data_IF_618489269952
#
_entry.id   IF_618489269952
#
_cell.length_a   1.000
_cell.length_b   1.000
_cell.length_c   1.000
_cell.angle_alpha   90.00
_cell.angle_beta   90.00
_cell.angle_gamma   90.00
#
_symmetry.space_group_name_H-M   'P 1'
#
loop_
_entity.id
_entity.type
_entity.pdbx_description
1 polymer ?
#
# COMPACT_ATOMS: atom_id res chain seq x y z
N UNK A 1 -89.69 8.60 5.39
CA UNK A 1 -89.98 7.34 5.37
C UNK A 1 -89.04 6.42 4.54
N UNK A 2 -88.37 4.97 4.93
CA UNK A 2 -87.34 4.46 4.52
C UNK A 2 -85.86 4.61 4.53
N UNK A 3 -85.23 3.81 5.65
CA UNK A 3 -83.48 3.44 5.66
C UNK A 3 -83.58 2.41 4.39
N UNK A 4 -82.48 1.60 4.14
CA UNK A 4 -81.74 0.69 4.72
C UNK A 4 -80.50 0.65 4.20
N UNK A 5 -79.44 0.09 5.19
CA UNK A 5 -79.21 -1.09 5.13
C UNK A 5 -77.78 -0.93 4.61
N UNK A 6 -77.03 -0.88 5.93
CA UNK A 6 -75.36 -1.20 5.90
C UNK A 6 -74.89 -2.65 4.80
N UNK A 7 -74.29 -2.17 3.96
CA UNK A 7 -73.35 -3.26 3.65
C UNK A 7 -71.79 -3.38 4.26
N UNK A 8 -71.52 -4.10 5.31
CA UNK A 8 -70.02 -4.12 5.53
C UNK A 8 -69.29 -4.73 4.50
N UNK A 9 -68.51 -4.49 3.48
CA UNK A 9 -67.11 -4.80 2.94
C UNK A 9 -66.27 -4.63 3.66
N UNK A 10 -65.72 -5.88 4.27
CA UNK A 10 -64.80 -6.08 4.56
C UNK A 10 -63.60 -6.29 3.59
N UNK A 11 -62.68 -5.21 4.28
CA UNK A 11 -61.86 -4.47 2.82
C UNK A 11 -60.52 -5.98 3.74
N UNK A 12 -60.39 -6.84 3.35
CA UNK A 12 -59.05 -7.95 3.29
C UNK A 12 -58.09 -7.15 2.99
N UNK A 13 -57.29 -6.34 4.03
CA UNK A 13 -55.78 -6.29 4.15
C UNK A 13 -55.18 -7.08 3.73
N UNK A 14 -55.16 -7.47 2.33
CA UNK A 14 -53.57 -8.37 1.90
C UNK A 14 -51.87 -7.50 2.07
N UNK A 15 -52.05 -8.17 3.44
CA UNK A 15 -50.57 -7.43 3.42
C UNK A 15 -49.59 -8.06 2.24
N UNK A 16 -48.73 -7.43 1.75
CA UNK A 16 -47.67 -6.91 1.06
C UNK A 16 -46.79 -8.67 1.84
N UNK A 17 -47.21 -10.17 1.45
CA UNK A 17 -46.18 -11.02 1.02
C UNK A 17 -44.85 -10.65 0.68
N UNK A 18 -43.95 -10.30 1.72
CA UNK A 18 -42.46 -10.10 1.95
C UNK A 18 -41.57 -10.78 0.82
N UNK A 19 -41.24 -10.51 -0.69
CA UNK A 19 -40.78 -10.94 -1.59
C UNK A 19 -39.65 -11.90 -1.16
N UNK A 20 -39.69 -13.46 -0.56
CA UNK A 20 -38.13 -14.02 -0.53
C UNK A 20 -37.70 -13.45 -1.77
N UNK A 21 -36.88 -12.56 -1.16
CA UNK A 21 -35.38 -12.27 -2.05
C UNK A 21 -34.87 -12.96 -2.89
N UNK A 22 -34.72 -13.52 -4.09
CA UNK A 22 -34.11 -14.59 -4.52
C UNK A 22 -33.03 -15.07 -3.89
N UNK A 23 -32.52 -15.87 -3.58
CA UNK A 23 -31.64 -16.82 -3.02
C UNK A 23 -31.17 -17.19 -3.94
N UNK A 24 -29.72 -16.29 -4.32
CA UNK A 24 -29.09 -16.36 -5.13
C UNK A 24 -28.47 -18.17 -5.36
N UNK A 25 -28.78 -18.57 -6.70
CA UNK A 25 -28.44 -20.27 -6.19
C UNK A 25 -27.10 -20.75 -6.12
N UNK A 26 -26.78 -21.20 -4.99
CA UNK A 26 -25.69 -21.67 -4.05
C UNK A 26 -24.19 -20.94 -3.98
N UNK A 27 -24.31 -19.45 -3.27
CA UNK A 27 -22.97 -19.32 -2.92
C UNK A 27 -22.80 -20.49 -1.96
N UNK A 28 -21.32 -20.98 -2.77
CA UNK A 28 -20.37 -21.48 -1.53
C UNK A 28 -19.72 -20.83 -0.87
N UNK A 29 -20.03 -21.66 0.23
CA UNK A 29 -19.05 -20.56 1.71
C UNK A 29 -17.39 -21.92 1.91
N UNK A 30 -16.85 -21.20 2.40
CA UNK A 30 -15.57 -21.44 2.54
C UNK A 30 -15.25 -20.82 4.03
N UNK A 31 -14.86 -22.10 5.30
CA UNK A 31 -15.03 -21.42 6.31
C UNK A 31 -15.96 -20.62 7.00
N UNK A 32 -16.90 -20.82 6.57
CA UNK A 32 -18.30 -19.95 7.05
C UNK A 32 -18.34 -18.40 6.27
N UNK A 33 -17.32 -18.25 5.33
CA UNK A 33 -17.05 -16.94 4.53
C UNK A 33 -17.68 -17.47 3.14
N UNK A 34 -18.30 -16.23 2.51
CA UNK A 34 -18.31 -16.16 1.42
C UNK A 34 -17.55 -16.75 0.26
N UNK A 35 -17.84 -17.49 -0.75
CA UNK A 35 -16.66 -18.34 -1.28
C UNK A 35 -16.10 -17.01 -2.35
N UNK A 36 -16.53 -16.31 -2.98
CA UNK A 36 -16.34 -15.06 -3.43
C UNK A 36 -15.07 -13.87 -3.05
N UNK A 37 -14.99 -14.22 -1.84
CA UNK A 37 -14.58 -13.65 -0.93
C UNK A 37 -13.29 -14.28 -0.50
N UNK A 38 -13.62 -14.94 0.02
CA UNK A 38 -12.65 -16.12 0.56
C UNK A 38 -11.37 -16.90 -0.49
N UNK A 39 -12.17 -17.10 -1.81
CA UNK A 39 -10.77 -17.76 -2.70
C UNK A 39 -10.04 -16.36 -3.26
N UNK A 40 -10.02 -15.34 -3.29
CA UNK A 40 -9.23 -14.33 -3.69
C UNK A 40 -8.15 -14.10 -2.86
N UNK A 41 -8.52 -14.21 -1.28
CA UNK A 41 -7.72 -14.10 -0.22
C UNK A 41 -7.00 -15.15 -0.01
N UNK A 42 -7.58 -16.97 -0.36
CA UNK A 42 -7.11 -17.50 0.17
C UNK A 42 -5.49 -17.72 -1.22
N UNK A 43 -5.97 -17.43 -2.17
CA UNK A 43 -4.84 -17.00 -3.40
C UNK A 43 -3.56 -16.38 -3.30
N UNK A 44 -4.46 -15.14 -2.97
CA UNK A 44 -3.44 -13.87 -2.22
C UNK A 44 -2.55 -14.41 -1.29
N UNK A 45 -2.54 -15.51 -0.23
CA UNK A 45 -1.99 -15.74 0.89
C UNK A 45 -1.55 -17.39 0.61
N UNK A 46 -1.74 -18.14 -0.27
CA UNK A 46 -0.87 -19.01 -0.83
C UNK A 46 0.55 -18.49 -1.91
N UNK A 47 -0.10 -17.29 -2.53
CA UNK A 47 0.67 -17.13 -3.40
C UNK A 47 2.11 -16.01 -2.58
N UNK A 48 1.98 -15.61 -1.33
CA UNK A 48 1.99 -15.06 -0.44
C UNK A 48 3.37 -16.20 0.40
N UNK A 49 2.98 -16.92 0.71
CA UNK A 49 3.39 -18.06 1.27
C UNK A 49 4.81 -19.06 0.24
N UNK A 50 4.06 -18.99 -1.07
CA UNK A 50 5.14 -19.83 -1.87
C UNK A 50 6.28 -18.52 -1.84
N UNK A 51 5.63 -17.45 -2.31
CA UNK A 51 6.98 -16.44 -2.53
C UNK A 51 8.31 -15.91 -1.38
N UNK A 52 7.27 -16.51 -0.13
CA UNK A 52 8.21 -16.13 1.42
C UNK A 52 9.40 -17.63 0.86
N UNK A 53 8.59 -18.78 1.02
CA UNK A 53 9.36 -19.87 0.75
C UNK A 53 10.71 -20.14 0.23
N UNK A 54 10.03 -19.57 -1.11
CA UNK A 54 10.84 -19.45 -2.14
C UNK A 54 12.23 -18.60 -1.88
N UNK A 55 11.80 -17.24 -1.06
CA UNK A 55 12.88 -16.37 -0.86
C UNK A 55 13.78 -16.82 -0.20
N UNK A 56 13.26 -17.77 1.16
CA UNK A 56 14.32 -18.23 2.04
C UNK A 56 15.25 -18.92 1.34
N UNK A 57 14.39 -19.82 0.74
CA UNK A 57 15.63 -20.99 -0.31
C UNK A 57 16.68 -20.37 -1.07
N UNK A 58 16.01 -19.01 -2.00
CA UNK A 58 17.13 -18.34 -2.55
C UNK A 58 18.32 -17.63 -1.58
N UNK A 59 18.00 -16.89 -0.57
CA UNK A 59 18.59 -16.31 0.23
C UNK A 59 19.67 -17.29 0.81
N UNK A 60 19.69 -18.66 1.21
CA UNK A 60 20.40 -19.95 1.62
C UNK A 60 21.26 -20.20 0.05
N UNK A 61 20.54 -20.63 -0.96
CA UNK A 61 21.66 -20.83 -2.09
C UNK A 61 22.47 -19.65 -2.13
N UNK A 62 22.12 -18.06 -2.32
CA UNK A 62 22.66 -17.03 -3.03
C UNK A 62 23.83 -17.06 -1.84
N UNK A 63 23.61 -16.84 -0.11
CA UNK A 63 24.78 -16.58 0.54
C UNK A 63 25.37 -17.61 0.95
N UNK A 64 25.10 -18.71 1.05
CA UNK A 64 25.41 -20.11 1.90
C UNK A 64 27.34 -20.25 1.96
N UNK A 65 27.63 -19.71 1.15
CA UNK A 65 29.26 -19.81 0.82
C UNK A 65 29.87 -18.66 1.56
N UNK A 66 29.19 -17.41 1.27
CA UNK A 66 29.57 -16.23 2.31
C UNK A 66 29.60 -16.20 3.51
N UNK A 67 28.50 -16.35 3.96
CA UNK A 67 28.08 -16.70 5.01
C UNK A 67 28.63 -17.82 6.11
N UNK A 68 29.01 -19.13 5.37
CA UNK A 68 30.33 -19.58 6.06
C UNK A 68 31.45 -18.84 5.93
N UNK A 69 32.39 -18.20 4.76
CA UNK A 69 33.60 -17.57 5.17
C UNK A 69 33.60 -16.35 6.34
N UNK A 70 32.55 -15.50 6.44
CA UNK A 70 32.58 -14.34 6.88
C UNK A 70 32.09 -15.07 8.50
N UNK A 71 31.13 -15.69 8.80
CA UNK A 71 30.31 -16.01 9.77
C UNK A 71 30.30 -17.33 10.71
N UNK A 72 31.11 -18.15 9.98
CA UNK A 72 31.50 -19.49 10.23
C UNK A 72 30.30 -20.58 10.13
N UNK A 73 29.34 -20.17 9.83
CA UNK A 73 27.75 -21.01 9.61
C UNK A 73 27.57 -20.68 8.00
N UNK A 74 27.14 -21.77 7.41
CA UNK A 74 26.59 -21.33 6.28
C UNK A 74 25.04 -20.96 6.21
N UNK A 75 24.63 -21.25 7.06
CA UNK A 75 23.13 -21.37 7.29
C UNK A 75 22.79 -19.54 8.66
N UNK A 76 23.77 -18.75 8.81
CA UNK A 76 23.68 -17.35 8.96
C UNK A 76 22.92 -16.24 8.66
N UNK A 77 22.62 -16.43 7.10
CA UNK A 77 21.97 -15.46 6.25
C UNK A 77 19.95 -16.04 6.63
N UNK A 78 20.27 -17.21 6.36
CA UNK A 78 18.90 -17.87 6.72
C UNK A 78 18.46 -18.11 7.39
N UNK A 79 18.90 -18.43 8.82
CA UNK A 79 18.21 -17.86 10.07
C UNK A 79 18.03 -16.51 10.56
N UNK A 80 18.71 -15.40 10.04
CA UNK A 80 18.84 -14.35 10.16
C UNK A 80 17.41 -13.85 9.42
N UNK A 81 17.11 -14.19 8.29
CA UNK A 81 15.95 -13.96 7.38
C UNK A 81 14.79 -14.19 7.56
N UNK A 82 15.02 -16.01 8.51
CA UNK A 82 13.69 -16.66 8.88
C UNK A 82 13.13 -15.74 10.29
N UNK A 83 13.91 -15.63 10.91
CA UNK A 83 13.16 -14.53 12.18
C UNK A 83 12.71 -13.13 11.59
N UNK A 84 13.12 -12.18 10.70
CA UNK A 84 12.46 -11.30 10.33
C UNK A 84 11.33 -11.22 9.70
N UNK A 85 11.36 -12.91 8.68
CA UNK A 85 10.30 -13.75 7.99
C UNK A 85 9.08 -13.72 9.52
N UNK A 86 9.43 -14.37 10.30
CA UNK A 86 8.44 -14.36 10.88
C UNK A 86 7.76 -13.02 12.15
N UNK A 87 8.65 -12.21 12.23
CA UNK A 87 8.43 -10.99 12.44
C UNK A 87 7.73 -10.32 11.77
N UNK A 88 7.68 -10.15 9.90
CA UNK A 88 6.90 -9.66 9.43
C UNK A 88 5.62 -10.13 8.88
N UNK A 89 5.48 -11.58 9.55
CA UNK A 89 4.27 -12.39 9.62
C UNK A 89 3.46 -12.03 11.22
N UNK A 90 4.11 -12.17 11.91
CA UNK A 90 3.36 -11.47 13.07
C UNK A 90 3.03 -9.63 12.88
N UNK A 91 4.15 -9.29 12.53
CA UNK A 91 3.17 -7.54 12.05
C UNK A 91 2.04 -7.41 11.17
N UNK A 92 2.24 -8.13 9.90
CA UNK A 92 0.93 -8.68 8.61
C UNK A 92 -0.57 -9.22 9.92
N UNK A 93 -0.19 -9.69 10.47
CA UNK A 93 -1.71 -10.03 11.43
C UNK A 93 -1.88 -9.21 12.19
N UNK A 94 -0.89 -8.70 13.31
CA UNK A 94 -1.78 -7.42 13.80
C UNK A 94 -2.11 -6.70 13.22
N UNK A 95 -1.65 -6.13 12.35
CA UNK A 95 -2.04 -4.79 11.11
C UNK A 95 -3.31 -5.31 10.75
N UNK A 96 -3.39 -6.38 10.19
CA UNK A 96 -5.03 -6.66 9.83
C UNK A 96 -5.63 -7.22 10.77
N UNK A 97 -5.62 -7.07 12.12
CA UNK A 97 -7.15 -6.76 13.32
C UNK A 97 -6.82 -5.58 13.52
N UNK A 98 -6.11 -4.67 13.10
CA UNK A 98 -6.92 -3.29 13.32
C UNK A 98 -7.91 -2.55 12.26
N UNK A 99 -8.67 -2.19 12.93
CA UNK A 99 -9.67 -1.56 12.03
C UNK A 99 -8.99 -0.27 10.65
N UNK A 100 -9.59 -0.89 9.71
CA UNK A 100 -8.99 0.41 8.65
C UNK A 100 -9.05 1.76 8.83
N UNK A 101 -10.18 1.78 9.33
CA UNK A 101 -10.96 3.39 9.49
C UNK A 101 -9.72 4.61 10.58
N UNK A 102 -8.90 3.29 11.35
CA UNK A 102 -7.97 4.10 12.16
C UNK A 102 -6.66 4.64 11.45
N UNK A 103 -6.45 3.72 10.21
CA UNK A 103 -5.20 4.17 9.74
C UNK A 103 -5.21 4.76 8.81
N UNK A 104 -6.36 5.23 8.23
CA UNK A 104 -6.67 5.99 6.63
C UNK A 104 -6.85 7.69 7.55
N UNK A 105 -6.83 7.90 9.13
CA UNK A 105 -6.85 8.97 9.07
C UNK A 105 -6.13 10.29 8.31
N UNK A 106 -6.47 10.69 7.66
CA UNK A 106 -5.38 12.15 7.37
C UNK A 106 -4.68 12.49 7.81
N UNK A 107 -5.08 13.12 8.92
CA UNK A 107 -4.01 13.44 10.36
C UNK A 107 -3.03 12.39 10.74
N UNK A 108 -3.32 11.66 10.80
CA UNK A 108 -2.18 10.24 11.20
C UNK A 108 -1.37 9.76 9.78
N UNK A 109 -1.94 9.91 8.55
CA UNK A 109 -0.91 9.75 7.52
C UNK A 109 0.04 11.18 7.08
N UNK A 110 -0.52 12.23 7.83
CA UNK A 110 0.46 13.71 7.58
C UNK A 110 1.41 13.24 8.48
N UNK A 111 1.27 13.43 9.73
CA UNK A 111 2.13 13.40 10.75
C UNK A 111 3.19 11.67 10.44
N UNK A 112 2.95 10.59 9.76
CA UNK A 112 3.10 9.21 9.48
C UNK A 112 4.86 9.88 8.40
N UNK A 113 4.02 10.54 7.43
CA UNK A 113 4.80 11.00 6.24
C UNK A 113 6.04 12.02 6.94
N UNK A 114 5.48 13.04 7.61
CA UNK A 114 6.34 14.14 8.20
C UNK A 114 7.93 13.20 8.73
N UNK A 115 7.21 12.54 10.13
CA UNK A 115 7.96 11.36 10.18
C UNK A 115 9.17 10.70 9.52
N UNK A 116 8.61 10.45 7.87
CA UNK A 116 9.29 9.60 7.46
C UNK A 116 10.53 10.76 6.30
N UNK A 117 10.01 11.59 6.53
CA UNK A 117 10.98 13.37 6.04
C UNK A 117 11.98 12.86 7.06
N UNK A 118 11.79 13.09 8.49
CA UNK A 118 12.71 13.19 9.10
C UNK A 118 13.73 11.50 9.34
N UNK A 119 13.46 10.66 9.10
CA UNK A 119 13.77 9.74 8.81
C UNK A 119 14.36 9.70 7.91
N UNK A 120 14.35 9.57 6.47
CA UNK A 120 14.87 10.12 5.49
C UNK A 120 16.13 10.75 5.78
N UNK A 121 15.75 12.16 6.13
CA UNK A 121 16.82 13.03 6.63
C UNK A 121 18.10 12.38 7.39
N UNK A 122 17.25 11.90 8.51
CA UNK A 122 18.55 10.84 9.90
C UNK A 122 19.74 10.10 8.33
N UNK A 123 19.12 9.60 7.27
CA UNK A 123 19.70 8.35 6.54
C UNK A 123 20.70 9.33 5.61
N UNK A 124 20.23 10.97 4.98
CA UNK A 124 21.17 11.75 4.47
C UNK A 124 22.45 11.95 5.30
N UNK A 125 22.12 12.50 6.68
CA UNK A 125 23.07 12.88 7.77
C UNK A 125 24.26 11.62 8.16
N UNK A 126 23.25 10.80 8.66
CA UNK A 126 24.14 9.43 9.57
C UNK A 126 24.02 8.24 8.77
N UNK A 127 23.72 7.76 7.19
CA UNK A 127 23.38 6.41 6.75
C UNK A 127 24.54 5.89 6.07
N UNK A 128 24.11 4.23 6.19
CA UNK A 128 26.01 3.42 5.61
C UNK A 128 25.12 3.12 4.10
N UNK A 129 26.02 2.97 2.91
CA UNK A 129 25.88 2.82 2.08
C UNK A 129 26.84 1.98 1.60
N UNK A 130 27.04 1.24 0.16
CA UNK A 130 28.18 1.59 -0.65
C UNK A 130 27.62 1.77 -2.19
N UNK A 131 29.41 2.41 -2.36
CA UNK A 131 29.20 3.12 -3.90
C UNK A 131 28.60 4.49 -4.17
N UNK A 132 28.63 5.24 -3.14
CA UNK A 132 28.62 6.90 -2.71
C UNK A 132 26.89 6.87 -2.43
N UNK A 133 25.81 5.92 -2.34
CA UNK A 133 24.72 5.89 -1.92
C UNK A 133 24.37 5.67 -0.35
N UNK A 134 24.03 6.46 0.64
CA UNK A 134 23.79 6.65 1.62
C UNK A 134 22.46 6.10 1.95
N UNK A 135 21.61 5.08 2.36
CA UNK A 135 19.91 4.57 1.75
C UNK A 135 19.56 3.52 2.73
N UNK A 136 20.51 3.39 4.16
CA UNK A 136 20.36 2.38 5.32
C UNK A 136 20.69 3.17 6.56
N UNK A 137 19.71 3.09 7.66
CA UNK A 137 20.39 3.11 8.82
C UNK A 137 20.38 2.05 9.85
N UNK A 138 21.48 1.72 10.15
CA UNK A 138 22.22 0.67 10.92
C UNK A 138 21.83 0.89 12.29
N UNK A 139 21.17 0.55 13.28
CA UNK A 139 20.67 0.63 14.42
C UNK A 139 20.74 -0.76 15.08
N UNK A 140 21.56 -0.41 15.83
CA UNK A 140 22.61 -1.79 16.71
C UNK A 140 22.24 -3.21 15.36
N UNK A 141 23.00 -3.00 14.68
CA UNK A 141 23.26 -4.28 13.78
C UNK A 141 22.04 -4.69 12.70
N UNK A 142 20.89 -3.88 13.29
CA UNK A 142 19.86 -4.00 12.27
C UNK A 142 19.82 -2.71 11.29
N UNK A 143 19.67 -3.12 9.86
CA UNK A 143 19.91 -2.44 8.57
C UNK A 143 18.00 -1.80 8.26
N UNK A 144 18.09 -1.00 8.34
CA UNK A 144 16.52 -0.25 8.52
C UNK A 144 16.26 0.72 7.43
N UNK A 145 15.39 0.90 6.04
CA UNK A 145 15.30 1.55 5.06
C UNK A 145 13.74 2.48 4.94
N UNK A 146 14.34 3.46 5.41
CA UNK A 146 12.79 4.46 5.76
C UNK A 146 11.96 4.24 4.53
N UNK A 147 12.69 4.82 3.47
CA UNK A 147 12.24 4.87 2.26
C UNK A 147 11.12 3.06 1.42
N UNK A 148 11.16 2.39 2.20
CA UNK A 148 10.56 0.95 2.37
C UNK A 148 8.93 1.44 2.75
N UNK A 149 9.13 1.98 4.00
CA UNK A 149 7.89 2.31 4.67
C UNK A 149 7.40 4.09 4.34
N UNK A 150 8.18 4.63 4.04
CA UNK A 150 7.53 5.03 2.62
C UNK A 150 6.34 5.15 1.57
N UNK A 151 6.69 4.19 1.34
CA UNK A 151 5.70 3.52 -0.01
C UNK A 151 4.41 3.24 0.59
N UNK A 152 4.00 2.44 1.67
CA UNK A 152 2.31 2.33 1.81
C UNK A 152 1.93 3.85 2.74
N UNK A 153 2.46 4.33 3.40
CA UNK A 153 1.98 6.23 3.86
C UNK A 153 1.74 6.83 2.40
N UNK A 154 2.61 6.48 1.22
CA UNK A 154 2.52 7.37 0.18
C UNK A 154 1.04 7.18 -0.24
N UNK A 155 1.14 5.80 -0.48
CA UNK A 155 0.03 5.37 -1.34
C UNK A 155 -1.55 5.31 -0.68
N UNK A 156 -1.62 5.78 0.78
CA UNK A 156 -2.70 5.42 1.56
C UNK A 156 -2.74 7.14 1.28
N UNK A 157 -2.13 8.12 1.71
CA UNK A 157 -2.63 9.47 1.47
C UNK A 157 -3.08 9.61 0.11
N UNK A 158 -2.16 9.62 -1.11
CA UNK A 158 -2.94 9.52 -2.21
C UNK A 158 -4.26 9.16 -2.52
N UNK A 159 -3.96 7.93 -2.03
CA UNK A 159 -6.17 7.59 -1.97
C UNK A 159 -6.72 8.85 -1.88
N UNK A 160 -7.01 9.13 -0.65
CA UNK A 160 -7.43 10.21 -0.21
C UNK A 160 -7.49 11.41 -0.68
N UNK A 161 -6.11 11.71 -1.10
CA UNK A 161 -6.60 13.29 -1.90
C UNK A 161 -6.98 12.74 -2.85
N UNK A 162 -6.67 12.05 -3.85
CA UNK A 162 -7.20 11.17 -5.26
C UNK A 162 -9.05 11.58 -4.71
N UNK A 163 -9.12 10.46 -3.89
CA UNK A 163 -10.76 10.27 -3.11
C UNK A 163 -11.40 12.01 -3.32
N UNK A 164 -10.85 13.17 -2.06
CA UNK A 164 -11.23 13.83 -2.34
C UNK A 164 -10.97 14.91 -3.02
N UNK A 165 -10.13 15.01 -4.38
CA UNK A 165 -10.19 15.42 -5.75
C UNK A 165 -11.63 15.31 -6.61
N UNK A 166 -12.22 14.37 -6.88
CA UNK A 166 -13.09 13.53 -7.38
C UNK A 166 -14.43 13.38 -6.30
N UNK A 167 -14.77 14.11 -5.24
CA UNK A 167 -15.76 14.47 -4.21
C UNK A 167 -16.19 15.79 -4.94
N UNK A 168 -17.42 16.24 -4.48
CA UNK A 168 -17.97 17.64 -5.32
C UNK A 168 -17.15 18.48 -4.53
N UNK A 169 -16.84 19.60 -5.13
CA UNK A 169 -15.65 20.45 -4.25
C UNK A 169 -14.16 20.60 -4.51
N UNK A 170 -13.83 19.12 -5.01
CA UNK A 170 -12.45 19.15 -5.40
C UNK A 170 -11.81 20.04 -6.45
N UNK A 171 -10.61 20.47 -6.08
CA UNK A 171 -9.80 21.54 -6.35
C UNK A 171 -8.38 20.46 -6.45
N UNK A 172 -8.26 20.95 -8.19
CA UNK A 172 -6.78 20.79 -8.37
C UNK A 172 -5.41 21.56 -7.52
N UNK A 173 -5.81 22.76 -7.30
CA UNK A 173 -4.67 24.01 -6.59
C UNK A 173 -4.50 23.11 -5.52
N UNK A 174 -5.48 22.30 -4.76
CA UNK A 174 -5.17 21.96 -3.78
C UNK A 174 -4.89 21.03 -3.22
N UNK A 175 -5.37 19.73 -4.48
CA UNK A 175 -4.61 17.99 -4.55
C UNK A 175 -2.96 18.84 -5.20
N UNK A 176 -2.29 19.80 -5.67
CA UNK A 176 -1.15 19.83 -6.19
C UNK A 176 -0.50 20.31 -5.39
N UNK A 177 -1.04 21.03 -4.16
CA UNK A 177 -0.39 21.64 -3.19
C UNK A 177 0.11 20.37 -2.21
N UNK A 178 -1.29 19.79 -1.68
CA UNK A 178 -1.24 18.84 -0.70
C UNK A 178 -0.41 17.39 -1.29
N UNK A 179 -0.43 17.12 -2.05
CA UNK A 179 0.74 16.25 -2.94
C UNK A 179 2.51 16.69 -2.55
N UNK A 180 2.01 17.82 -3.39
CA UNK A 180 3.60 18.64 -3.33
C UNK A 180 4.43 19.01 -1.47
N UNK A 181 3.39 19.10 -0.89
CA UNK A 181 4.18 19.23 0.31
C UNK A 181 3.91 18.55 1.47
N UNK A 182 3.34 17.12 1.10
CA UNK A 182 3.16 15.87 1.89
C UNK A 182 4.60 14.80 1.17
N UNK A 183 4.49 14.92 0.34
CA UNK A 183 5.63 13.65 -1.13
C UNK A 183 6.48 14.26 -1.64
N UNK A 184 6.87 15.63 -1.50
CA UNK A 184 7.51 16.42 -2.84
C UNK A 184 8.44 16.42 -1.50
N UNK A 185 8.81 16.64 -0.18
CA UNK A 185 10.34 16.32 0.49
C UNK A 185 10.79 15.03 0.58
N UNK A 186 10.11 13.96 0.92
CA UNK A 186 10.35 12.71 0.46
C UNK A 186 11.08 12.27 -0.58
N UNK A 187 10.47 12.59 -1.86
CA UNK A 187 11.19 12.25 -3.07
C UNK A 187 12.24 12.83 -3.45
N UNK A 188 12.27 14.30 -3.09
CA UNK A 188 13.10 15.46 -3.20
C UNK A 188 14.43 14.37 -2.31
N UNK A 189 14.72 14.13 -0.93
CA UNK A 189 15.49 13.13 -0.05
C UNK A 189 15.74 11.91 -0.60
N UNK A 190 15.34 11.20 -1.39
CA UNK A 190 14.94 9.76 -2.13
C UNK A 190 16.31 10.32 -3.32
N UNK A 191 15.87 11.17 -4.19
CA UNK A 191 16.62 12.15 -5.04
C UNK A 191 17.84 12.28 -4.84
N UNK A 192 18.45 12.88 -3.76
CA UNK A 192 19.78 13.27 -3.26
C UNK A 192 20.12 11.61 -2.56
N UNK A 193 19.72 11.23 -2.13
CA UNK A 193 20.68 9.64 -2.11
C UNK A 193 20.89 8.57 -3.12
N UNK A 194 20.64 8.91 -4.49
CA UNK A 194 20.56 8.53 -5.82
C UNK A 194 19.94 7.04 -5.54
N UNK A 195 18.89 6.88 -5.30
CA UNK A 195 17.52 6.08 -5.18
C UNK A 195 16.71 5.97 -6.65
N UNK A 196 16.82 5.94 -7.53
CA UNK A 196 16.47 6.02 -8.38
C UNK A 196 15.10 4.62 -8.34
N UNK A 197 15.50 3.48 -7.85
CA UNK A 197 14.98 2.73 -8.33
C UNK A 197 13.40 2.51 -6.83
N UNK A 198 13.45 3.10 -6.14
CA UNK A 198 12.30 3.59 -5.43
C UNK A 198 11.75 5.14 -5.52
N UNK A 199 12.19 5.56 -6.28
CA UNK A 199 11.85 6.63 -6.69
C UNK A 199 11.21 6.73 -7.92
N UNK A 200 11.41 5.68 -8.65
CA UNK A 200 10.81 5.05 -10.00
C UNK A 200 9.23 4.30 -9.60
N UNK A 201 9.29 3.47 -8.55
CA UNK A 201 8.44 2.35 -8.07
C UNK A 201 7.45 3.23 -7.75
N UNK A 202 7.34 4.61 -6.30
CA UNK A 202 7.04 5.57 -6.04
C UNK A 202 6.05 6.16 -6.93
N UNK A 203 6.45 6.79 -8.07
CA UNK A 203 6.03 7.16 -9.09
C UNK A 203 5.02 6.12 -9.90
N UNK A 204 5.50 5.18 -10.50
CA UNK A 204 5.10 4.32 -11.60
C UNK A 204 3.27 4.08 -10.54
N UNK A 205 3.53 3.65 -9.28
CA UNK A 205 2.56 3.12 -8.37
C UNK A 205 1.37 4.51 -8.16
N UNK A 206 1.86 5.82 -8.08
CA UNK A 206 1.05 6.97 -8.04
C UNK A 206 0.42 7.29 -9.32
N UNK A 207 1.27 7.44 -10.75
CA UNK A 207 0.63 7.02 -11.88
C UNK A 207 -0.37 5.94 -12.08
N UNK A 208 -0.03 4.66 -11.66
CA UNK A 208 -1.24 3.54 -11.70
C UNK A 208 -2.72 3.86 -11.22
N UNK A 209 -2.62 5.00 -9.75
CA UNK A 209 -3.70 4.82 -8.63
C UNK A 209 -4.33 5.91 -9.49
N UNK A 210 -3.62 7.19 -10.13
CA UNK A 210 -4.43 8.10 -11.07
C UNK A 210 -4.83 7.34 -12.21
N UNK A 211 -4.85 6.51 -12.34
CA UNK A 211 -5.49 6.04 -13.84
C UNK A 211 -6.35 5.59 -13.34
N UNK A 212 -6.68 4.65 -12.84
CA UNK A 212 -7.50 3.89 -11.86
C UNK A 212 -8.75 4.63 -11.05
N UNK A 213 -8.24 5.91 -10.88
CA UNK A 213 -9.18 7.31 -9.82
C UNK A 213 -10.03 7.93 -11.01
N UNK A 214 -9.63 7.02 -12.52
CA UNK A 214 -10.24 8.50 -13.98
C UNK A 214 -9.55 9.82 -13.83
N UNK A 215 -7.94 9.92 -14.02
CA UNK A 215 -7.45 11.51 -14.17
C UNK A 215 -7.19 11.26 -15.40
N UNK A 216 -7.33 12.27 -16.34
CA UNK A 216 -7.21 12.27 -17.68
C UNK A 216 -5.75 11.88 -18.01
N UNK A 217 -5.91 11.05 -18.96
CA UNK A 217 -4.24 10.37 -19.48
C UNK A 217 -3.33 11.28 -19.82
N UNK A 218 -3.50 12.36 -20.39
CA UNK A 218 -2.88 13.50 -21.18
C UNK A 218 -1.95 14.31 -19.67
N UNK A 219 -2.57 14.61 -18.57
CA UNK A 219 -1.76 14.99 -17.64
C UNK A 219 -1.23 13.89 -16.81
N UNK A 220 -1.26 12.35 -16.66
CA UNK A 220 -0.84 11.96 -16.19
C UNK A 220 0.78 11.16 -17.30
N UNK A 221 0.48 11.34 -18.58
CA UNK A 221 1.82 11.04 -19.16
C UNK A 221 2.69 12.44 -19.13
N UNK A 222 2.19 13.71 -19.67
CA UNK A 222 3.15 15.01 -19.04
C UNK A 222 3.87 14.49 -17.62
N UNK A 223 3.13 14.15 -17.01
CA UNK A 223 3.77 13.78 -14.96
C UNK A 223 4.75 12.59 -15.37
N UNK A 224 4.31 11.57 -15.85
CA UNK A 224 5.30 10.76 -16.07
C UNK A 224 6.82 11.02 -17.24
N UNK A 225 6.60 11.56 -18.13
CA UNK A 225 7.55 11.83 -19.02
C UNK A 225 8.64 13.31 -18.25
N UNK A 226 7.78 14.07 -17.62
CA UNK A 226 8.84 14.86 -16.81
C UNK A 226 9.83 14.12 -15.88
N UNK A 227 9.19 13.00 -15.14
CA UNK A 227 9.84 12.05 -14.28
C UNK A 227 10.98 12.01 -15.01
N UNK A 228 10.85 10.80 -15.67
CA UNK A 228 11.70 10.02 -16.70
C UNK A 228 12.87 10.97 -17.54
N UNK A 229 12.65 12.32 -17.88
CA UNK A 229 13.15 12.98 -18.28
C UNK A 229 14.22 13.72 -16.91
N UNK A 230 13.61 13.87 -15.68
CA UNK A 230 14.41 14.72 -14.35
C UNK A 230 15.42 13.42 -14.00
N UNK A 231 14.94 11.83 -14.53
CA UNK A 231 16.04 10.49 -13.77
C UNK A 231 16.72 10.77 -14.55
N UNK A 232 16.57 10.86 -16.27
CA UNK A 232 17.69 10.74 -17.38
C UNK A 232 18.74 11.91 -17.37
N UNK A 233 18.76 12.80 -16.73
CA UNK A 233 19.03 14.36 -16.37
C UNK A 233 20.29 13.48 -15.20
N UNK A 234 19.34 13.56 -14.28
CA UNK A 234 20.32 13.04 -13.13
C UNK A 234 21.40 11.63 -13.65
N UNK A 235 21.08 10.34 -14.12
CA UNK A 235 21.79 9.49 -14.58
C UNK A 235 22.91 10.23 -15.63
N UNK A 236 22.77 11.08 -16.26
CA UNK A 236 23.50 11.95 -17.72
C UNK A 236 25.02 12.99 -16.60
N UNK A 237 24.11 13.30 -15.62
CA UNK A 237 25.31 13.94 -15.07
C UNK A 237 25.93 13.43 -13.45
N UNK A 238 25.88 12.49 -12.83
CA UNK A 238 26.34 11.62 -12.35
C UNK A 238 27.56 10.74 -13.32
N UNK A 239 28.86 11.10 -13.49
CA UNK A 239 30.03 10.32 -14.22
C UNK A 239 30.37 9.26 -13.85
#
# INVERSE_FOLDING_TARGET
MRRPDSDHASSQRTTPRAGRGAQGIGERYIAGVPARIMRPRLVFLTCLFSLVCFGLLMVYSASSVEALHENGSATYFLFRQFIFTVIGVAALEFIARIAPDSWFEEGALKLALGAMVILLFAVFLFGSGSRGATRWLSIAGIQFQPSEFLKPFAIAYSAIMLDRFFSPGGNTNDFIRNMGVYLGPSIFLIFIQPDFGTILIILLTLVCMALFAGLDPRFIIWTALAGVLVIAIALIAEP
#
